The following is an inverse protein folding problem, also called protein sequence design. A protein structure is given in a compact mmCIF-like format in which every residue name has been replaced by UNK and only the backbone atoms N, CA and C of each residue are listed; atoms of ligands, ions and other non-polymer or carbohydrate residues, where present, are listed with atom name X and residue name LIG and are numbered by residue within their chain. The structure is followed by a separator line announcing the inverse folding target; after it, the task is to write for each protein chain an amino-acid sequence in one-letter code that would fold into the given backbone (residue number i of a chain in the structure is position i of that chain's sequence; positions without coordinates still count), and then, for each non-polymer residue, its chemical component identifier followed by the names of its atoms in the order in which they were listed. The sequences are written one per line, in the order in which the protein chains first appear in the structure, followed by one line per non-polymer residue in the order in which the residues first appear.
data_IF_213415862970
#
_entry.id   IF_213415862970
#
_cell.length_a   1.000
_cell.length_b   1.000
_cell.length_c   1.000
_cell.angle_alpha   90.00
_cell.angle_beta   90.00
_cell.angle_gamma   90.00
#
_symmetry.space_group_name_H-M   'P 1'
#
loop_
_entity.id
_entity.type
_entity.pdbx_description
1 polymer ?
#
# COMPACT_ATOMS: atom_id res chain seq x y z
N UNK A 1 10.65 -11.48 29.86
CA UNK A 1 9.70 -11.18 28.98
C UNK A 1 9.28 -9.55 28.60
N UNK A 2 9.15 -9.59 27.62
CA UNK A 2 9.46 -7.90 27.01
C UNK A 2 7.90 -7.78 27.28
N UNK A 3 7.64 -6.86 28.48
CA UNK A 3 6.09 -6.30 28.77
C UNK A 3 5.71 -5.84 27.11
N UNK A 4 4.31 -6.22 26.35
CA UNK A 4 3.79 -5.72 25.10
C UNK A 4 3.41 -4.40 25.43
N UNK A 5 4.38 -3.53 25.63
CA UNK A 5 3.78 -1.69 25.81
C UNK A 5 2.97 -1.26 24.82
N UNK A 6 1.66 -1.25 24.73
CA UNK A 6 0.87 -0.74 24.38
C UNK A 6 0.76 0.69 23.85
N UNK A 7 1.46 1.70 24.69
CA UNK A 7 1.50 2.87 24.59
C UNK A 7 2.88 3.43 24.34
N UNK A 8 3.66 3.20 23.07
CA UNK A 8 4.24 3.65 22.66
C UNK A 8 4.72 4.69 21.53
N UNK A 9 5.86 5.47 21.66
CA UNK A 9 5.77 6.51 20.26
C UNK A 9 5.71 6.41 18.96
N UNK A 10 5.96 5.24 18.72
CA UNK A 10 5.72 4.18 16.74
C UNK A 10 4.12 4.59 16.75
N UNK A 11 3.40 3.32 18.58
CA UNK A 11 2.31 3.12 17.92
C UNK A 11 1.32 4.46 17.80
N UNK A 12 1.36 5.49 18.85
CA UNK A 12 1.30 6.59 19.23
C UNK A 12 1.08 7.42 17.59
N UNK A 13 2.07 7.35 16.70
CA UNK A 13 2.47 7.89 15.44
C UNK A 13 1.19 7.18 14.23
N UNK A 14 1.12 5.70 14.40
CA UNK A 14 0.43 5.26 13.98
C UNK A 14 -1.25 5.31 14.03
N UNK A 15 -1.56 5.41 15.02
CA UNK A 15 -3.34 5.75 15.75
C UNK A 15 -3.24 7.04 15.28
N UNK A 16 -2.47 8.26 15.19
CA UNK A 16 -2.44 9.54 14.42
C UNK A 16 -2.45 9.17 13.06
N UNK A 17 -1.88 8.51 12.11
CA UNK A 17 -2.35 8.55 10.99
C UNK A 17 -3.67 8.02 10.96
N UNK A 18 -3.98 6.55 11.42
CA UNK A 18 -5.78 5.93 11.66
C UNK A 18 -6.10 7.32 11.51
N UNK A 19 -6.23 7.90 12.45
CA UNK A 19 -7.03 8.91 12.60
C UNK A 19 -6.94 10.07 11.56
N UNK A 20 -5.98 9.73 10.63
CA UNK A 20 -5.86 11.28 9.65
C UNK A 20 -6.83 10.68 8.16
N UNK A 21 -6.80 9.03 7.93
CA UNK A 21 -7.48 8.58 7.41
C UNK A 21 -8.92 9.38 6.91
N UNK A 22 -10.33 9.01 8.17
CA UNK A 22 -11.59 10.26 7.62
C UNK A 22 -11.38 11.88 7.78
N UNK A 23 -10.60 11.74 7.85
CA UNK A 23 -9.94 13.18 7.85
C UNK A 23 -9.36 13.82 6.71
N UNK A 24 -8.87 12.92 6.15
CA UNK A 24 -8.29 13.21 4.68
C UNK A 24 -9.65 12.30 3.41
N UNK A 25 -10.36 11.75 3.96
CA UNK A 25 -11.61 11.63 3.72
C UNK A 25 -12.37 12.27 3.09
N UNK A 26 -12.63 13.19 4.25
CA UNK A 26 -13.54 14.53 5.00
C UNK A 26 -12.67 15.90 4.01
N UNK A 27 -12.10 16.34 3.98
CA UNK A 27 -11.33 17.13 3.35
C UNK A 27 -11.38 17.22 1.84
N UNK A 28 -11.28 15.73 1.41
CA UNK A 28 -11.32 15.46 -0.20
C UNK A 28 -12.41 14.94 -0.68
N UNK A 29 -13.58 14.58 0.07
CA UNK A 29 -14.96 14.07 -0.44
C UNK A 29 -16.34 15.50 0.26
N UNK A 30 -15.66 16.33 1.08
CA UNK A 30 -16.51 17.41 1.55
C UNK A 30 -16.03 18.75 0.47
N UNK A 31 -15.11 19.51 1.47
CA UNK A 31 -15.07 20.48 1.27
C UNK A 31 -14.35 20.83 -0.33
N UNK A 32 -13.58 19.81 -0.42
CA UNK A 32 -12.93 19.39 -2.20
C UNK A 32 -11.25 20.66 -1.44
N UNK A 33 -10.94 20.44 -0.13
CA UNK A 33 -9.87 21.14 -0.05
C UNK A 33 -8.71 20.32 -0.05
N UNK A 34 -8.20 19.99 -1.53
CA UNK A 34 -7.45 19.63 -2.45
C UNK A 34 -6.20 19.24 -1.80
N UNK A 35 -5.42 20.82 -1.37
CA UNK A 35 -4.26 21.13 -0.85
C UNK A 35 -4.19 20.57 0.37
N UNK A 36 -4.96 20.91 1.30
CA UNK A 36 -4.96 20.43 2.81
C UNK A 36 -5.22 18.25 2.69
N UNK A 37 -6.14 18.22 1.88
CA UNK A 37 -5.79 16.53 1.86
C UNK A 37 -4.28 16.35 1.07
N UNK A 38 -3.56 16.96 0.53
CA UNK A 38 -2.45 16.81 0.04
C UNK A 38 -1.49 16.53 1.33
N UNK A 39 -1.99 17.61 2.01
CA UNK A 39 -0.64 18.22 3.18
C UNK A 39 -0.79 16.70 4.87
N UNK A 40 -2.43 16.46 4.81
CA UNK A 40 -2.59 15.18 5.85
C UNK A 40 -2.09 13.96 4.67
N UNK A 41 -2.36 13.68 3.20
CA UNK A 41 -1.51 12.74 2.72
C UNK A 41 0.28 12.19 3.12
N UNK A 42 0.74 13.75 2.84
CA UNK A 42 2.29 13.98 2.84
C UNK A 42 2.79 13.59 4.03
N UNK A 43 1.95 14.13 5.21
CA UNK A 43 2.32 14.20 6.41
C UNK A 43 2.31 12.89 6.85
N UNK A 44 0.87 11.85 6.88
CA UNK A 44 1.20 10.00 6.97
C UNK A 44 2.10 9.79 6.55
N UNK A 45 2.44 9.98 5.08
CA UNK A 45 3.67 9.62 4.89
C UNK A 45 4.98 9.35 5.33
N UNK A 46 5.67 10.70 5.50
CA UNK A 46 6.07 10.92 6.51
C UNK A 46 6.69 10.62 8.01
N UNK A 47 5.37 10.21 8.56
CA UNK A 47 5.19 9.77 9.94
C UNK A 47 5.16 8.32 9.88
N UNK A 48 5.02 7.40 9.12
CA UNK A 48 5.31 6.22 8.60
C UNK A 48 6.72 5.42 8.56
N UNK A 49 7.53 6.76 7.76
CA UNK A 49 8.90 6.97 7.98
C UNK A 49 9.72 6.99 9.20
N UNK A 50 8.86 8.05 9.60
CA UNK A 50 9.30 8.51 10.91
C UNK A 50 8.88 7.16 11.92
N UNK A 51 8.04 6.06 12.18
CA UNK A 51 8.10 5.96 13.18
C UNK A 51 8.71 4.57 13.17
N UNK A 52 8.87 4.10 11.65
CA UNK A 52 10.17 2.99 11.68
C UNK A 52 11.57 3.30 12.05
N UNK A 53 11.39 4.30 11.76
CA UNK A 53 12.87 4.75 12.46
C UNK A 53 13.38 5.09 14.28
N UNK A 54 12.12 5.95 14.44
CA UNK A 54 12.17 5.74 15.62
C UNK A 54 11.77 4.34 16.93
N UNK A 55 11.67 3.07 15.77
CA UNK A 55 11.09 2.17 16.69
C UNK A 55 12.04 1.37 17.14
N UNK A 56 13.30 1.73 15.39
CA UNK A 56 14.81 1.30 15.82
C UNK A 56 15.59 2.04 17.07
N UNK A 57 15.43 3.35 16.89
CA UNK A 57 16.62 3.61 17.39
C UNK A 57 15.95 3.60 18.80
N UNK A 58 15.04 3.67 19.29
CA UNK A 58 13.98 3.98 20.88
C UNK A 58 14.29 2.62 21.05
N UNK A 59 14.28 1.29 20.29
CA UNK A 59 14.10 -0.34 20.84
C UNK A 59 12.56 -0.18 21.27
N UNK A 60 11.63 0.11 20.96
CA UNK A 60 10.37 -0.07 21.03
C UNK A 60 9.54 -0.41 19.91
N UNK A 61 9.71 -1.70 20.02
CA UNK A 61 9.09 -3.07 19.63
C UNK A 61 7.56 -2.91 19.88
N UNK A 62 6.55 -3.20 19.28
CA UNK A 62 5.09 -3.46 19.51
C UNK A 62 4.74 -4.77 18.75
N UNK A 63 4.12 -5.73 19.09
CA UNK A 63 3.20 -6.87 18.23
C UNK A 63 2.08 -6.05 18.15
N UNK A 64 1.96 -4.97 18.74
CA UNK A 64 0.96 -4.10 18.40
C UNK A 64 1.09 -3.13 17.04
N UNK A 65 1.91 -2.38 17.40
CA UNK A 65 2.82 -1.55 16.24
C UNK A 65 2.76 -2.65 15.07
N UNK A 66 3.46 -3.70 14.92
CA UNK A 66 4.11 -4.59 13.55
C UNK A 66 2.53 -5.47 13.20
N UNK A 67 1.23 -4.90 13.58
CA UNK A 67 -0.03 -5.52 12.99
C UNK A 67 -0.96 -3.78 12.62
N UNK A 68 -0.49 -2.94 13.01
CA UNK A 68 -1.40 -1.78 12.79
C UNK A 68 -0.52 -0.93 11.57
N UNK A 69 0.55 -1.08 11.30
CA UNK A 69 1.38 -0.38 10.27
C UNK A 69 0.78 -0.52 9.23
N UNK A 70 1.38 -2.00 8.57
CA UNK A 70 0.84 -2.79 7.13
C UNK A 70 -1.16 -2.57 7.18
N UNK A 71 -1.97 -2.47 8.44
CA UNK A 71 -3.16 -2.29 7.99
C UNK A 71 -3.32 -0.74 8.11
N UNK A 72 -2.96 -0.22 8.64
CA UNK A 72 -2.73 1.23 8.17
C UNK A 72 -2.29 1.78 6.52
N UNK A 73 -1.46 1.95 6.26
CA UNK A 73 -1.18 1.71 4.93
C UNK A 73 -1.85 1.25 3.59
N UNK A 74 -2.63 -0.24 4.15
CA UNK A 74 -4.00 -0.39 3.28
C UNK A 74 -5.22 0.10 3.44
N UNK A 75 -5.52 0.70 4.66
CA UNK A 75 -6.34 1.50 4.99
C UNK A 75 -6.51 2.79 4.07
N UNK A 76 -4.81 3.55 3.90
CA UNK A 76 -4.78 4.86 3.54
C UNK A 76 -4.89 4.74 2.05
N UNK A 77 -4.29 3.57 1.50
CA UNK A 77 -4.13 3.31 0.02
C UNK A 77 -5.92 3.21 -0.44
N UNK A 78 -6.51 2.57 -0.03
CA UNK A 78 -8.12 1.90 0.04
C UNK A 78 -8.93 3.28 0.00
N UNK A 79 -8.79 3.94 0.59
CA UNK A 79 -9.08 5.50 0.98
C UNK A 79 -8.91 6.24 0.07
N UNK A 80 -7.13 6.73 -0.28
CA UNK A 80 -7.64 7.42 -1.50
C UNK A 80 -7.66 6.93 -3.04
N UNK A 81 -7.72 5.77 -3.14
CA UNK A 81 -8.26 5.02 -4.32
C UNK A 81 -9.63 5.30 -4.43
N UNK A 82 -10.29 5.24 -3.30
CA UNK A 82 -12.01 5.48 -2.97
C UNK A 82 -12.15 6.84 -3.40
N UNK A 83 -11.70 7.47 -3.03
CA UNK A 83 -11.82 9.17 -3.39
C UNK A 83 -11.52 9.91 -4.31
N UNK A 84 -10.52 8.77 -5.18
CA UNK A 84 -10.46 9.26 -6.41
C UNK A 84 -10.69 8.87 -7.33
N UNK A 85 -12.02 7.68 -7.16
CA UNK A 85 -12.93 7.08 -7.92
C UNK A 85 -13.90 8.30 -7.64
N UNK A 86 -14.44 8.13 -6.16
CA UNK A 86 -15.72 9.37 -6.22
C UNK A 86 -15.45 10.54 -6.54
N UNK A 87 -14.38 11.12 -6.94
CA UNK A 87 -14.24 12.77 -7.48
C UNK A 87 -14.05 12.64 -9.10
N UNK A 88 -13.96 10.94 -9.79
CA UNK A 88 -13.45 10.89 -11.07
C UNK A 88 -12.07 11.31 -11.54
N UNK A 89 -10.94 11.23 -10.63
CA UNK A 89 -9.76 11.60 -10.86
C UNK A 89 -9.26 10.56 -11.33
N UNK A 90 -9.49 9.45 -10.83
CA UNK A 90 -8.92 7.47 -11.73
C UNK A 90 -10.29 7.36 -12.11
N UNK A 91 -9.72 6.89 -13.66
CA UNK A 91 -10.80 6.03 -13.97
C UNK A 91 -11.16 4.67 -13.32
N UNK A 92 -12.49 4.25 -13.48
CA UNK A 92 -12.73 3.23 -12.41
C UNK A 92 -12.10 2.20 -12.46
N UNK A 93 -11.78 1.83 -13.84
CA UNK A 93 -11.36 0.57 -14.47
C UNK A 93 -9.64 0.39 -13.65
N UNK A 94 -9.05 1.46 -13.56
CA UNK A 94 -7.51 1.49 -12.97
C UNK A 94 -7.89 0.98 -11.45
N UNK A 95 -8.75 2.01 -10.61
CA UNK A 95 -8.83 1.37 -9.43
C UNK A 95 -9.21 0.07 -9.06
N UNK A 96 -10.24 -0.11 -9.97
CA UNK A 96 -10.69 -1.54 -9.84
C UNK A 96 -9.35 -2.59 -9.93
N UNK A 97 -8.12 -2.53 -11.04
CA UNK A 97 -7.48 -3.09 -11.64
C UNK A 97 -6.45 -3.02 -10.27
N UNK A 98 -6.19 -2.03 -9.06
CA UNK A 98 -5.14 -2.20 -8.25
C UNK A 98 -5.81 -2.62 -7.32
N UNK A 99 -6.88 -2.23 -6.89
CA UNK A 99 -7.84 -3.07 -5.98
C UNK A 99 -7.59 -4.84 -6.45
N UNK A 100 -8.07 -4.96 -7.53
CA UNK A 100 -7.59 -6.39 -7.93
C UNK A 100 -6.63 -7.38 -7.63
N UNK A 101 -5.68 -6.51 -7.93
CA UNK A 101 -4.20 -6.84 -7.57
C UNK A 101 -3.60 -7.03 -6.00
N UNK A 102 -4.48 -6.14 -5.61
CA UNK A 102 -4.27 -6.27 -4.06
C UNK A 102 -4.79 -7.58 -3.16
N UNK A 103 -6.00 -7.75 -3.86
CA UNK A 103 -7.08 -8.80 -3.32
C UNK A 103 -6.24 -9.92 -3.78
N UNK A 104 -5.59 -10.27 -5.20
CA UNK A 104 -5.10 -11.53 -5.42
C UNK A 104 -3.63 -11.81 -4.65
N UNK A 105 -2.76 -10.68 -4.45
CA UNK A 105 -2.03 -11.00 -3.71
C UNK A 105 -2.04 -11.74 -2.45
N UNK A 106 -2.97 -10.68 -1.50
CA UNK A 106 -3.15 -10.69 -0.01
C UNK A 106 -3.98 -12.40 -0.44
N UNK A 107 -4.76 -13.33 -1.07
CA UNK A 107 -5.37 -14.24 -1.23
C UNK A 107 -4.21 -14.97 -1.45
N UNK A 108 -3.29 -14.69 -2.62
CA UNK A 108 -2.31 -15.76 -2.80
C UNK A 108 -1.09 -16.18 -1.32
N UNK A 109 -0.68 -14.92 -0.83
CA UNK A 109 -0.01 -15.07 0.71
C UNK A 109 -0.98 -15.90 1.43
N UNK A 110 -2.15 -15.58 1.61
CA UNK A 110 -2.90 -16.32 2.81
C UNK A 110 -2.69 -18.12 2.43
N UNK A 111 -3.29 -18.52 0.97
CA UNK A 111 -2.99 -19.79 0.65
C UNK A 111 -1.28 -20.46 0.68
N UNK A 112 -0.56 -19.65 0.38
CA UNK A 112 0.61 -20.10 0.35
C UNK A 112 1.35 -20.29 2.40
N UNK A 113 0.53 -19.50 2.81
CA UNK A 113 1.13 -19.26 4.36
C UNK A 113 0.08 -21.02 5.04
N UNK A 114 -1.11 -21.15 4.28
CA UNK A 114 -1.98 -22.02 4.67
C UNK A 114 -1.36 -23.49 4.37
N UNK A 115 -0.81 -23.38 3.04
CA UNK A 115 -0.14 -24.98 2.80
C UNK A 115 1.26 -25.07 3.68
N UNK A 116 1.64 -24.06 4.81
CA UNK A 116 2.87 -24.47 4.79
C UNK A 116 4.10 -23.79 4.69
N UNK A 117 4.18 -22.84 3.68
CA UNK A 117 5.02 -22.76 2.69
C UNK A 117 5.48 -21.41 3.02
N UNK A 118 7.33 -21.43 2.58
CA UNK A 118 7.39 -19.50 3.11
C UNK A 118 6.75 -18.63 1.62
N UNK A 119 6.33 -17.41 2.07
CA UNK A 119 5.91 -16.65 0.88
C UNK A 119 7.66 -16.29 -0.25
N UNK A 120 6.90 -16.17 -1.05
CA UNK A 120 8.05 -15.80 -2.25
C UNK A 120 8.57 -14.44 -1.93
N UNK A 121 10.02 -14.22 -2.32
CA UNK A 121 10.43 -13.44 -2.02
C UNK A 121 10.06 -12.15 -2.70
N UNK A 122 10.05 -10.94 -1.64
CA UNK A 122 9.30 -9.50 -2.61
C UNK A 122 10.33 -9.19 -3.58
N UNK A 123 9.71 -8.83 -4.73
CA UNK A 123 9.85 -8.33 -6.22
C UNK A 123 10.56 -7.15 -6.10
N UNK A 124 11.82 -6.54 -6.60
CA UNK A 124 12.31 -5.53 -6.58
C UNK A 124 11.20 -4.69 -7.49
N UNK A 125 10.58 -5.25 -8.87
CA UNK A 125 9.60 -4.20 -9.29
C UNK A 125 8.62 -3.62 -8.53
N UNK A 126 8.05 -4.79 -7.66
CA UNK A 126 6.94 -4.43 -6.48
C UNK A 126 7.24 -3.19 -5.83
N UNK A 127 9.00 -3.02 -5.64
CA UNK A 127 9.22 -1.73 -4.88
C UNK A 127 9.23 -0.78 -4.85
N UNK A 128 9.59 -0.95 -6.63
CA UNK A 128 9.46 0.11 -7.64
C UNK A 128 8.45 1.10 -7.90
N UNK A 129 7.33 0.12 -7.77
CA UNK A 129 6.04 0.20 -8.61
C UNK A 129 5.37 1.03 -6.70
N UNK A 130 5.53 0.73 -5.75
CA UNK A 130 4.87 1.07 -5.02
C UNK A 130 5.54 2.43 -4.19
N UNK A 131 6.84 2.69 -4.61
CA UNK A 131 7.72 4.13 -4.81
C UNK A 131 7.19 4.70 -6.11
N UNK A 132 6.96 4.17 -7.01
CA UNK A 132 6.32 5.47 -8.02
C UNK A 132 4.75 6.00 -7.21
N UNK A 133 4.09 4.72 -6.90
CA UNK A 133 2.84 5.29 -6.28
C UNK A 133 2.38 6.65 -5.38
N UNK A 134 3.38 6.00 -4.47
CA UNK A 134 3.91 6.92 -3.07
C UNK A 134 3.89 8.73 -3.45
N UNK A 135 5.07 8.54 -5.00
CA UNK A 135 4.93 10.00 -4.91
C UNK A 135 3.91 10.32 -6.10
N UNK A 136 3.26 9.17 -7.07
CA UNK A 136 1.92 9.28 -8.27
C UNK A 136 0.78 9.93 -7.61
N UNK A 137 0.76 9.44 -6.26
CA UNK A 137 -0.94 9.76 -5.87
C UNK A 137 -0.93 11.59 -5.63
N UNK A 138 -0.22 11.82 -4.43
CA UNK A 138 -0.27 13.25 -3.92
C UNK A 138 0.11 14.10 -4.95
N UNK A 139 1.23 13.85 -6.36
CA UNK A 139 1.01 15.04 -7.29
C UNK A 139 -0.16 14.55 -8.33
N UNK A 140 -0.73 13.54 -7.72
CA UNK A 140 -2.02 13.56 -9.13
C UNK A 140 -3.21 14.50 -8.48
N UNK A 141 -3.12 14.67 -7.01
CA UNK A 141 -3.77 15.45 -6.21
C UNK A 141 -3.54 16.92 -6.15
N UNK A 142 -2.33 16.80 -5.98
CA UNK A 142 -1.39 18.42 -6.65
C UNK A 142 -2.03 19.35 -7.76
N UNK A 143 -2.34 17.83 -8.51
CA UNK A 143 -2.58 18.08 -10.51
C UNK A 143 -3.77 18.94 -10.66
N UNK A 144 -5.08 18.37 -9.97
CA UNK A 144 -5.92 18.84 -9.22
C UNK A 144 -6.73 20.58 -9.18
N UNK A 145 -5.42 21.52 -8.74
CA UNK A 145 -5.30 22.34 -8.44
C UNK A 145 -5.16 23.64 -10.03
N UNK A 146 -5.83 24.66 -9.98
CA UNK A 146 -5.27 25.57 -10.73
C UNK A 146 -4.08 26.87 -10.78
N UNK A 147 -3.37 26.25 -9.79
CA UNK A 147 -1.62 26.75 -9.60
C UNK A 147 -0.97 26.31 -11.35
N UNK A 148 0.03 27.49 -11.11
CA UNK A 148 1.06 27.09 -12.01
C UNK A 148 2.08 25.62 -10.93
N UNK A 149 1.90 25.40 -9.58
CA UNK A 149 2.46 24.45 -9.36
C UNK A 149 1.35 22.88 -9.62
N UNK A 150 0.43 23.22 -9.99
CA UNK A 150 -0.49 22.02 -10.61
C UNK A 150 -0.34 21.53 -12.20
N UNK A 151 -0.18 22.53 -12.55
CA UNK A 151 0.38 22.39 -14.25
C UNK A 151 1.35 22.03 -14.20
N UNK A 152 2.69 22.07 -13.70
CA UNK A 152 3.87 21.31 -13.57
C UNK A 152 3.39 19.74 -13.14
N UNK A 153 2.91 19.87 -12.60
CA UNK A 153 2.87 18.33 -11.78
C UNK A 153 1.73 17.54 -12.26
N UNK A 154 1.01 18.19 -13.26
CA UNK A 154 0.00 16.94 -14.01
C UNK A 154 0.64 16.35 -14.90
N UNK A 155 2.01 16.38 -15.61
CA UNK A 155 2.46 15.25 -16.71
C UNK A 155 3.25 14.50 -15.96
N UNK A 156 3.76 14.95 -15.07
CA UNK A 156 4.55 13.69 -13.90
C UNK A 156 3.36 13.06 -13.27
N UNK A 157 2.29 13.57 -12.41
CA UNK A 157 1.38 13.06 -11.67
C UNK A 157 0.79 11.43 -12.73
N UNK A 158 0.57 11.76 -14.13
CA UNK A 158 0.25 11.01 -14.79
C UNK A 158 1.03 9.94 -15.11
N UNK A 159 2.44 10.61 -15.33
CA UNK A 159 3.65 9.81 -15.81
C UNK A 159 3.71 8.12 -14.39
N UNK A 160 4.10 9.07 -13.53
CA UNK A 160 4.35 8.53 -12.14
C UNK A 160 3.01 6.86 -12.27
N UNK A 161 1.69 7.49 -11.78
CA UNK A 161 0.38 6.87 -11.57
C UNK A 161 0.70 5.82 -12.88
N UNK A 162 0.95 5.84 -14.29
CA UNK A 162 0.06 5.01 -15.12
C UNK A 162 2.06 4.11 -15.30
N UNK A 163 2.65 4.49 -14.68
CA UNK A 163 4.19 3.78 -14.67
C UNK A 163 4.02 2.83 -13.15
N UNK A 164 3.86 3.35 -12.53
CA UNK A 164 3.41 2.68 -10.99
C UNK A 164 2.73 1.91 -11.05
N UNK A 165 1.41 2.17 -11.72
CA UNK A 165 -0.11 1.94 -11.92
C UNK A 165 0.54 -0.34 -12.90
N UNK A 166 1.58 0.28 -14.01
CA UNK A 166 1.96 -0.81 -15.05
C UNK A 166 3.03 -1.72 -14.35
N UNK A 167 3.79 -1.47 -13.50
CA UNK A 167 4.61 -1.97 -12.32
C UNK A 167 4.25 -2.51 -11.37
N UNK A 168 3.25 -2.26 -10.82
CA UNK A 168 2.06 -2.87 -9.58
C UNK A 168 1.40 -4.10 -10.04
N UNK A 169 0.85 -3.98 -11.01
CA UNK A 169 0.13 -5.29 -11.92
C UNK A 169 0.90 -6.31 -12.74
N UNK A 170 2.02 -5.54 -13.13
CA UNK A 170 3.13 -6.77 -12.99
C UNK A 170 3.38 -7.38 -12.44
N UNK A 171 4.20 -6.47 -11.68
CA UNK A 171 4.45 -7.39 -10.28
C UNK A 171 3.40 -8.15 -9.23
N UNK A 172 2.49 -7.98 -9.06
CA UNK A 172 1.28 -8.56 -8.36
C UNK A 172 1.19 -9.85 -9.64
N UNK A 173 1.48 -9.99 -10.99
CA UNK A 173 1.00 -11.06 -11.84
C UNK A 173 2.15 -12.27 -11.72
N UNK A 174 3.56 -11.88 -11.71
CA UNK A 174 4.74 -12.62 -11.11
C UNK A 174 4.39 -13.08 -9.63
N UNK A 175 3.90 -12.33 -8.41
CA UNK A 175 3.86 -13.09 -7.68
C UNK A 175 2.70 -14.41 -7.45
N UNK A 176 1.45 -13.93 -8.00
CA UNK A 176 0.15 -14.90 -8.30
C UNK A 176 1.55 -16.16 -9.54
N UNK A 177 1.80 -15.96 -10.51
CA UNK A 177 2.31 -17.08 -11.28
C UNK A 177 3.30 -17.91 -10.20
N UNK A 178 4.27 -17.45 -9.06
CA UNK A 178 5.04 -17.76 -8.50
C UNK A 178 4.73 -18.56 -7.98
N UNK A 179 3.46 -18.19 -6.96
CA UNK A 179 2.60 -18.86 -5.84
C UNK A 179 1.81 -20.25 -6.58
N UNK A 180 1.49 -20.08 -7.79
CA UNK A 180 0.79 -20.83 -8.24
C UNK A 180 1.70 -22.06 -8.81
N UNK A 181 2.65 -21.83 -9.55
CA UNK A 181 4.21 -22.66 -9.56
C UNK A 181 4.55 -23.30 -8.66
N UNK A 182 4.75 -22.98 -7.61
CA UNK A 182 5.05 -23.81 -6.35
C UNK A 182 4.07 -24.39 -6.15
N UNK A 183 3.10 -24.26 -5.95
CA UNK A 183 1.90 -25.12 -4.71
C UNK A 183 1.69 -26.68 -6.07
N UNK A 184 2.06 -26.10 -7.45
CA UNK A 184 1.65 -27.07 -8.36
C UNK A 184 3.07 -28.35 -8.34
N UNK A 185 4.07 -27.59 -8.12
CA UNK A 185 5.82 -28.68 -8.48
C UNK A 185 5.32 -29.63 -7.16
N UNK A 186 4.81 -28.73 -5.49
CA UNK A 186 4.35 -29.79 -4.67
C UNK A 186 3.68 -31.02 -4.47
N UNK A 187 2.50 -30.69 -5.71
CA UNK A 187 1.35 -31.69 -5.90
C UNK A 187 2.31 -32.82 -6.84
N UNK A 188 2.89 -32.69 -7.54
CA UNK A 188 3.87 -33.43 -8.62
C UNK A 188 4.60 -34.56 -7.74
N UNK A 189 5.02 -33.65 -6.56
CA UNK A 189 6.52 -34.26 -6.16
C UNK A 189 5.49 -35.56 -4.81
N UNK A 190 4.45 -34.79 -4.25
CA UNK A 190 3.68 -35.73 -3.51
C UNK A 190 3.26 -36.72 -4.10
N UNK A 191 2.62 -37.03 -4.92
CA UNK A 191 2.00 -37.92 -6.14
C UNK A 191 3.17 -38.80 -6.45
N UNK A 192 4.55 -38.53 -6.93
CA UNK A 192 5.17 -39.32 -7.14
C UNK A 192 5.54 -40.13 -5.95
N UNK A 193 5.94 -39.69 -4.97
CA UNK A 193 6.41 -40.31 -4.18
C UNK A 193 5.58 -41.51 -3.07
N UNK A 194 3.83 -41.19 -2.93
CA UNK A 194 2.93 -42.07 -3.18
C UNK A 194 2.27 -43.44 -3.94
N UNK A 195 3.05 -43.62 -5.13
CA UNK A 195 3.10 -44.22 -5.83
C UNK A 195 4.53 -45.11 -6.29
N UNK A 196 5.53 -44.83 -5.46
CA UNK A 196 6.82 -45.53 -5.33
C UNK A 196 6.79 -46.51 -4.12
#
# INVERSE_FOLDING_TARGET
MAQDRVLTVPNLLSFLRLAGVPLFLWLLLGPKADLLALVVLVVSGLTDWLDGKLARLLNQYSRLGALLDPAVDRLYTLATLFAFLVREILPWWVVAALVLRDVAVSVSLLLVRRAGYAPPEVNYIGKAATFNLMYGFPLLLLAQGDSTAAEIARPFAYAFVAWGGALFLWSGLLYVVQVVMGLRADRIGTAGAASA
#
